data_IF_451459385303
#
_entry.id   IF_451459385303
#
_cell.length_a   1.000
_cell.length_b   1.000
_cell.length_c   1.000
_cell.angle_alpha   90.00
_cell.angle_beta   90.00
_cell.angle_gamma   90.00
#
_symmetry.space_group_name_H-M   'P 1'
#
loop_
_entity.id
_entity.type
_entity.pdbx_description
1 polymer ?
#
# COMPACT_ATOMS: atom_id res chain seq x y z
N UNK A 1 23.11 -13.54 -57.87
CA UNK A 1 23.39 -14.15 -57.06
C UNK A 1 22.49 -14.17 -55.77
N UNK A 2 21.58 -15.03 -55.72
CA UNK A 2 21.28 -15.83 -54.24
C UNK A 2 21.53 -14.78 -52.87
N UNK A 3 20.53 -15.06 -52.22
CA UNK A 3 19.38 -15.31 -51.94
C UNK A 3 18.63 -14.78 -50.33
N UNK A 4 17.02 -14.38 -50.34
CA UNK A 4 16.51 -14.81 -49.01
C UNK A 4 16.71 -14.21 -47.27
N UNK A 5 15.56 -13.59 -46.75
CA UNK A 5 15.54 -13.73 -45.27
C UNK A 5 16.38 -13.92 -44.16
N UNK A 6 15.97 -12.86 -43.28
CA UNK A 6 14.97 -13.34 -42.03
C UNK A 6 15.55 -11.93 -40.92
N UNK A 7 14.70 -11.07 -40.79
CA UNK A 7 14.45 -10.17 -39.44
C UNK A 7 13.48 -10.83 -38.52
N UNK A 8 14.31 -10.86 -37.31
CA UNK A 8 13.34 -11.26 -36.13
C UNK A 8 13.07 -9.77 -35.24
N UNK A 9 12.20 -9.18 -34.63
CA UNK A 9 11.70 -9.07 -33.42
C UNK A 9 11.77 -7.72 -32.70
N UNK A 10 10.67 -6.60 -32.51
CA UNK A 10 10.67 -5.41 -31.67
C UNK A 10 9.23 -4.76 -32.44
N UNK A 11 8.52 -5.14 -32.12
CA UNK A 11 6.77 -4.64 -32.38
C UNK A 11 6.79 -3.62 -31.73
N UNK A 12 6.94 -2.51 -32.06
CA UNK A 12 6.67 -1.29 -31.86
C UNK A 12 4.58 -0.98 -31.98
N UNK A 13 4.10 -1.19 -31.02
CA UNK A 13 2.70 -1.13 -31.44
C UNK A 13 2.10 0.47 -30.90
N UNK A 14 2.28 0.91 -31.83
CA UNK A 14 1.34 2.48 -31.80
C UNK A 14 0.17 1.94 -32.55
N UNK A 15 -0.97 1.87 -31.65
CA UNK A 15 -2.32 1.57 -32.35
C UNK A 15 -2.89 3.37 -32.04
N UNK A 16 -2.86 4.06 -33.21
CA UNK A 16 -3.82 5.36 -33.16
C UNK A 16 -5.01 4.98 -34.43
N UNK A 17 -5.76 4.26 -33.34
CA UNK A 17 -7.12 3.87 -33.84
C UNK A 17 -7.86 5.72 -34.10
N UNK A 18 -7.96 5.86 -35.29
CA UNK A 18 -9.09 6.93 -35.71
C UNK A 18 -10.37 6.25 -35.83
N UNK A 19 -11.02 6.56 -34.76
CA UNK A 19 -12.61 6.04 -34.86
C UNK A 19 -13.61 7.17 -35.43
N UNK A 20 -14.07 6.87 -36.48
CA UNK A 20 -15.54 7.36 -36.98
C UNK A 20 -16.13 8.13 -35.67
N UNK A 21 -17.19 9.36 -36.01
CA UNK A 21 -18.30 9.74 -34.79
C UNK A 21 -19.42 8.62 -34.94
N UNK A 22 -19.63 8.31 -34.01
CA UNK A 22 -21.51 7.49 -34.00
C UNK A 22 -21.18 8.00 -32.30
N UNK A 23 -22.45 7.90 -31.54
CA UNK A 23 -22.46 7.94 -30.34
C UNK A 23 -22.18 6.78 -29.26
N UNK A 24 -21.07 5.72 -29.11
CA UNK A 24 -20.71 5.27 -28.38
C UNK A 24 -20.71 5.68 -26.92
N UNK A 25 -22.15 5.02 -26.37
CA UNK A 25 -22.83 5.61 -25.44
C UNK A 25 -21.64 4.34 -23.95
N UNK A 26 -20.32 5.10 -23.80
CA UNK A 26 -19.42 4.48 -22.63
C UNK A 26 -20.21 4.13 -21.41
N UNK A 27 -21.11 3.21 -21.15
CA UNK A 27 -21.61 2.78 -20.22
C UNK A 27 -20.60 2.48 -18.66
N UNK A 28 -19.06 2.66 -19.57
CA UNK A 28 -18.40 2.80 -18.09
C UNK A 28 -18.23 4.49 -17.98
N UNK A 29 -19.41 4.94 -17.95
CA UNK A 29 -19.09 6.49 -17.10
C UNK A 29 -18.42 5.92 -15.64
N UNK A 30 -16.93 6.50 -15.66
CA UNK A 30 -16.73 6.16 -14.25
C UNK A 30 -17.26 7.68 -13.44
N UNK A 31 -18.30 6.53 -13.09
CA UNK A 31 -19.31 7.19 -11.63
C UNK A 31 -18.07 7.34 -10.84
N UNK A 32 -18.03 8.58 -10.59
CA UNK A 32 -17.07 9.62 -10.15
C UNK A 32 -17.35 9.01 -8.54
N UNK A 33 -16.69 7.72 -8.07
CA UNK A 33 -16.69 7.28 -6.83
C UNK A 33 -16.70 8.77 -5.72
N UNK A 34 -18.02 8.88 -5.57
CA UNK A 34 -18.30 10.09 -4.78
C UNK A 34 -17.05 10.30 -3.49
N UNK A 35 -16.51 11.23 -3.34
CA UNK A 35 -15.22 11.27 -2.48
C UNK A 35 -16.01 11.68 -1.12
N UNK A 36 -15.97 10.57 -0.35
CA UNK A 36 -16.23 10.96 1.06
C UNK A 36 -16.27 12.53 1.91
N UNK A 37 -17.10 13.26 1.81
CA UNK A 37 -17.21 14.67 2.06
C UNK A 37 -16.33 14.91 3.48
N UNK A 38 -15.39 14.65 3.52
CA UNK A 38 -14.66 15.13 4.08
C UNK A 38 -13.95 13.82 5.00
N UNK A 39 -12.56 13.65 4.65
CA UNK A 39 -11.71 12.68 5.03
C UNK A 39 -11.66 12.25 6.65
N UNK A 40 -12.77 12.02 6.96
CA UNK A 40 -13.07 11.89 8.63
C UNK A 40 -13.05 13.10 9.35
N UNK A 41 -13.72 13.92 9.75
CA UNK A 41 -13.61 14.12 11.47
C UNK A 41 -13.00 13.22 12.08
N UNK A 42 -11.63 13.60 12.64
CA UNK A 42 -10.96 12.33 12.57
C UNK A 42 -11.59 11.26 13.84
N UNK A 43 -12.10 10.22 13.28
CA UNK A 43 -12.64 8.89 13.89
C UNK A 43 -11.24 8.66 14.64
N UNK A 44 -11.01 7.99 16.08
CA UNK A 44 -10.21 7.25 16.51
C UNK A 44 -10.76 5.96 15.94
N UNK A 45 -9.19 5.52 16.60
CA UNK A 45 -8.98 4.30 15.87
C UNK A 45 -10.04 2.94 15.27
N UNK A 46 -10.61 2.78 17.12
CA UNK A 46 -11.82 2.10 17.40
C UNK A 46 -12.97 2.66 16.97
N UNK A 47 -13.41 4.08 17.02
CA UNK A 47 -14.74 4.22 16.23
C UNK A 47 -14.34 4.11 14.60
N UNK A 48 -13.44 4.44 13.87
CA UNK A 48 -13.34 3.84 12.15
C UNK A 48 -13.24 2.61 12.26
N UNK A 49 -12.68 1.70 12.76
CA UNK A 49 -13.60 0.13 13.06
C UNK A 49 -14.56 -0.29 13.12
N UNK A 50 -15.46 0.69 14.11
CA UNK A 50 -16.61 0.55 14.29
C UNK A 50 -17.78 0.90 13.67
N UNK A 51 -17.17 1.89 12.41
CA UNK A 51 -17.65 2.31 11.07
C UNK A 51 -17.67 1.75 10.03
N UNK A 52 -16.50 0.43 10.21
CA UNK A 52 -16.44 -0.29 8.86
C UNK A 52 -17.60 -1.20 8.29
N UNK A 53 -18.23 -1.13 6.84
CA UNK A 53 -18.82 -2.22 6.74
C UNK A 53 -18.72 -3.31 6.09
N UNK A 54 -18.98 -4.43 6.85
CA UNK A 54 -18.88 -6.18 6.03
C UNK A 54 -19.83 -6.81 6.12
N UNK A 55 -19.34 -7.80 4.82
CA UNK A 55 -20.53 -8.62 4.42
C UNK A 55 -21.39 -9.55 6.01
N UNK A 56 -22.08 -10.56 5.77
CA UNK A 56 -22.62 -11.24 6.61
C UNK A 56 -21.69 -12.58 7.30
N UNK A 57 -21.75 -12.47 8.49
CA UNK A 57 -20.57 -13.79 8.85
C UNK A 57 -19.18 -13.44 9.08
N UNK A 58 -18.94 -11.72 8.29
CA UNK A 58 -17.40 -11.26 8.83
C UNK A 58 -17.61 -10.56 10.00
N UNK A 59 -16.57 -10.32 10.59
CA UNK A 59 -16.00 -9.65 11.71
C UNK A 59 -14.85 -8.55 12.15
N UNK A 60 -14.89 -7.43 12.54
CA UNK A 60 -13.30 -6.27 12.28
C UNK A 60 -13.40 -6.20 13.43
N UNK A 61 -11.85 -6.27 14.15
CA UNK A 61 -10.98 -5.92 15.43
C UNK A 61 -10.16 -5.14 14.76
N UNK A 62 -9.54 -3.98 15.37
CA UNK A 62 -8.60 -3.35 15.53
C UNK A 62 -7.57 -3.66 16.43
N UNK A 63 -6.58 -4.29 15.24
CA UNK A 63 -4.94 -4.54 15.58
C UNK A 63 -4.23 -4.13 16.27
N UNK A 64 -4.03 -2.77 15.47
CA UNK A 64 -3.09 -1.57 15.52
C UNK A 64 -4.03 -0.08 15.14
N UNK A 65 -3.47 0.86 15.59
CA UNK A 65 -3.53 2.02 15.15
C UNK A 65 -3.06 3.42 16.04
N UNK A 66 -3.23 4.59 15.71
CA UNK A 66 -2.64 5.78 15.82
C UNK A 66 -2.98 5.28 18.05
N UNK A 67 -1.20 5.65 18.76
CA UNK A 67 -0.18 6.36 18.44
C UNK A 67 0.67 5.34 18.19
N UNK A 68 0.22 4.23 17.84
CA UNK A 68 1.43 2.67 17.69
C UNK A 68 1.65 2.48 16.22
N UNK A 69 0.76 3.14 15.20
CA UNK A 69 1.40 3.09 13.48
C UNK A 69 1.56 4.51 13.12
N UNK A 70 2.04 4.86 12.73
CA UNK A 70 2.50 6.64 12.32
C UNK A 70 2.23 5.92 10.53
N UNK A 71 1.88 6.67 9.41
CA UNK A 71 1.69 6.55 8.20
C UNK A 71 1.98 5.79 7.63
N UNK A 72 1.41 4.56 7.50
CA UNK A 72 1.84 3.43 7.19
C UNK A 72 1.91 3.41 5.79
N UNK A 73 2.96 2.90 4.88
CA UNK A 73 2.93 2.85 3.15
C UNK A 73 3.07 1.52 2.93
N UNK A 74 3.57 0.51 3.33
CA UNK A 74 3.51 -0.97 3.43
C UNK A 74 3.58 -1.65 4.39
N UNK A 75 3.44 -2.72 4.76
CA UNK A 75 3.21 -3.97 5.37
C UNK A 75 3.52 -5.57 5.23
N UNK A 76 4.24 -6.26 5.83
CA UNK A 76 4.47 -7.69 5.89
C UNK A 76 4.08 -8.84 6.93
N UNK A 77 3.56 -10.00 6.80
CA UNK A 77 3.07 -10.48 7.87
C UNK A 77 4.71 -11.73 7.58
N UNK A 78 5.07 -12.07 8.72
CA UNK A 78 6.12 -13.39 8.47
C UNK A 78 5.61 -14.62 9.32
N UNK A 79 6.47 -15.24 8.99
CA UNK A 79 6.17 -16.90 9.69
C UNK A 79 5.91 -16.76 11.02
N UNK A 80 6.18 -15.65 11.84
CA UNK A 80 5.98 -15.53 12.84
C UNK A 80 4.38 -15.05 13.75
N UNK A 81 3.89 -14.51 12.52
CA UNK A 81 2.53 -13.71 12.04
C UNK A 81 3.03 -12.36 13.41
N UNK A 82 4.00 -12.07 13.17
CA UNK A 82 4.58 -10.18 13.43
C UNK A 82 4.40 -9.80 12.42
N UNK A 83 3.86 -8.33 12.52
CA UNK A 83 3.20 -7.42 11.50
C UNK A 83 4.65 -6.37 11.37
N UNK A 84 4.87 -6.01 10.17
CA UNK A 84 6.06 -4.67 9.95
C UNK A 84 5.50 -4.49 9.11
N UNK A 85 5.63 -2.96 9.23
CA UNK A 85 5.39 -1.63 8.56
C UNK A 85 6.74 -0.74 8.29
N UNK A 86 6.61 -0.61 7.03
CA UNK A 86 6.88 0.87 7.08
C UNK A 86 6.22 2.59 7.06
N UNK A 87 7.14 3.28 8.20
CA UNK A 87 6.27 4.37 8.53
C UNK A 87 7.44 5.35 7.63
N UNK A 88 6.32 6.39 6.94
CA UNK A 88 6.55 7.27 5.98
C UNK A 88 6.76 8.61 7.02
N UNK A 89 8.05 9.20 7.69
CA UNK A 89 8.19 10.41 7.98
C UNK A 89 8.14 11.66 7.57
N UNK A 90 8.66 11.15 6.19
CA UNK A 90 9.66 11.71 5.30
C UNK A 90 8.34 12.55 3.56
N UNK A 91 7.60 11.70 3.72
CA UNK A 91 6.89 12.04 2.32
C UNK A 91 6.04 13.18 2.68
N UNK A 92 5.86 13.48 1.69
CA UNK A 92 6.17 13.62 0.21
C UNK A 92 7.37 14.05 -0.66
N UNK A 93 8.05 14.68 0.79
CA UNK A 93 9.01 15.35 0.42
C UNK A 93 10.66 14.52 0.83
N UNK A 94 11.87 13.94 0.18
CA UNK A 94 13.02 13.11 0.14
C UNK A 94 13.53 14.29 0.91
N UNK A 95 13.71 13.97 2.57
CA UNK A 95 14.29 14.37 3.25
C UNK A 95 16.38 14.59 2.72
N UNK A 96 17.32 15.64 3.10
CA UNK A 96 18.54 15.75 3.07
C UNK A 96 19.32 14.75 2.88
N UNK A 97 20.72 14.44 2.66
CA UNK A 97 21.22 12.73 2.34
C UNK A 97 21.39 12.70 3.89
N UNK A 98 21.66 11.51 4.54
CA UNK A 98 22.09 11.00 6.06
C UNK A 98 20.57 11.83 7.07
N UNK A 99 19.25 12.70 6.68
CA UNK A 99 18.18 12.93 7.37
C UNK A 99 17.02 12.24 7.19
N UNK A 100 17.15 11.07 6.63
CA UNK A 100 15.83 10.04 6.65
C UNK A 100 14.98 9.99 8.18
N UNK A 101 13.96 10.14 8.24
CA UNK A 101 13.05 9.76 9.46
C UNK A 101 12.53 8.43 9.28
N UNK A 102 12.14 7.85 7.95
CA UNK A 102 11.28 6.77 7.97
C UNK A 102 11.87 5.37 8.74
N UNK A 103 11.02 4.82 9.25
CA UNK A 103 10.71 3.51 9.83
C UNK A 103 10.64 2.39 9.58
N UNK A 104 11.29 1.23 9.61
CA UNK A 104 10.75 -0.15 9.86
C UNK A 104 10.18 -0.44 10.91
N UNK A 105 9.16 -0.76 11.88
CA UNK A 105 8.71 -1.46 12.94
C UNK A 105 8.26 -2.78 12.57
N UNK A 106 8.05 -3.36 13.66
CA UNK A 106 7.46 -4.45 14.15
C UNK A 106 6.58 -4.54 15.54
N UNK A 107 5.52 -5.26 14.70
CA UNK A 107 4.30 -4.87 15.64
C UNK A 107 4.25 -6.74 16.05
N UNK A 108 3.96 -6.81 17.68
CA UNK A 108 3.29 -8.30 17.64
C UNK A 108 2.03 -8.49 18.75
N UNK A 109 1.95 -9.54 18.53
CA UNK A 109 0.36 -9.89 19.84
C UNK A 109 0.67 -10.68 20.57
N UNK A 110 1.72 -10.38 21.82
CA UNK A 110 2.06 -11.52 23.27
C UNK A 110 0.89 -12.05 23.97
N UNK A 111 -0.34 -11.76 23.99
CA UNK A 111 -1.39 -12.24 24.43
C UNK A 111 -1.90 -13.05 23.55
N UNK A 112 -2.37 -13.22 22.30
CA UNK A 112 -3.54 -13.86 21.51
C UNK A 112 -4.19 -13.53 21.64
N UNK A 113 -4.90 -12.09 21.97
CA UNK A 113 -5.67 -12.05 22.16
C UNK A 113 -6.49 -10.85 20.24
N UNK A 114 -5.31 -10.94 19.67
CA UNK A 114 -5.75 -10.11 18.57
C UNK A 114 -5.44 -9.06 18.27
N UNK A 115 -5.15 -8.35 19.52
CA UNK A 115 -4.45 -6.88 19.69
C UNK A 115 -2.60 -6.83 19.54
N UNK A 116 -2.34 -6.37 18.90
CA UNK A 116 -0.90 -5.98 18.39
C UNK A 116 -0.41 -4.88 19.43
N UNK A 117 0.29 -5.55 20.68
CA UNK A 117 0.65 -4.45 22.03
C UNK A 117 2.03 -4.38 22.16
N UNK A 118 2.52 -5.42 21.49
CA UNK A 118 4.39 -4.93 21.15
C UNK A 118 4.56 -3.72 19.84
N UNK A 119 5.39 -2.96 20.01
CA UNK A 119 6.12 -2.10 19.04
C UNK A 119 7.39 -1.89 19.27
N UNK A 120 8.28 -2.92 18.16
CA UNK A 120 9.83 -2.64 17.70
C UNK A 120 10.14 -2.01 16.94
N UNK A 121 11.42 -0.87 16.87
CA UNK A 121 11.79 -0.27 15.89
C UNK A 121 12.94 -1.24 15.75
N UNK A 122 12.87 -1.74 14.04
CA UNK A 122 13.83 -2.84 13.19
C UNK A 122 14.90 -1.79 12.75
N UNK A 123 14.37 -0.64 11.91
CA UNK A 123 15.70 0.02 11.12
C UNK A 123 14.67 1.57 10.76
N UNK A 124 15.41 2.55 11.26
CA UNK A 124 15.21 4.12 11.16
C UNK A 124 16.35 4.27 10.22
N UNK A 125 16.16 5.78 9.99
CA UNK A 125 16.72 6.91 9.37
C UNK A 125 16.61 6.41 7.69
N UNK A 126 15.83 5.72 7.26
CA UNK A 126 15.48 5.52 6.04
C UNK A 126 14.96 6.80 5.08
N UNK A 127 14.56 6.98 4.08
CA UNK A 127 14.56 8.25 3.39
C UNK A 127 13.24 8.00 2.04
N UNK A 128 12.01 8.22 2.38
CA UNK A 128 11.37 8.44 1.44
C UNK A 128 10.82 6.90 0.46
N UNK A 129 10.70 5.29 2.13
CA UNK A 129 10.56 4.22 1.83
C UNK A 129 9.17 4.16 0.99
N UNK A 130 8.69 3.49 0.20
CA UNK A 130 8.04 2.83 -0.47
C UNK A 130 7.42 1.38 -0.30
N UNK A 131 7.78 0.54 0.18
CA UNK A 131 7.65 -0.76 -0.06
C UNK A 131 8.32 -1.47 1.26
N UNK A 132 8.15 -2.77 1.54
CA UNK A 132 8.77 -3.51 2.53
C UNK A 132 8.51 -5.31 1.68
N UNK A 133 9.38 -6.18 2.00
CA UNK A 133 8.83 -7.71 2.36
C UNK A 133 9.58 -8.24 3.01
N UNK A 134 9.36 -9.35 4.00
CA UNK A 134 10.02 -10.05 4.57
C UNK A 134 10.22 -11.28 4.01
N UNK A 135 11.51 -11.68 3.85
CA UNK A 135 11.89 -13.01 3.41
C UNK A 135 12.73 -13.16 3.43
N UNK A 136 14.12 -14.49 3.03
CA UNK A 136 14.54 -15.18 2.58
C UNK A 136 15.76 -14.81 3.88
N UNK A 137 15.05 -14.73 5.42
CA UNK A 137 15.95 -14.31 6.36
C UNK A 137 16.23 -12.83 6.95
N UNK A 138 16.18 -11.80 5.56
CA UNK A 138 15.57 -10.26 5.90
C UNK A 138 14.63 -9.68 5.39
N UNK A 139 14.66 -8.03 5.43
CA UNK A 139 13.70 -7.28 4.84
C UNK A 139 14.00 -6.49 4.04
N UNK A 140 13.40 -6.41 2.64
CA UNK A 140 13.68 -5.96 0.88
C UNK A 140 13.00 -4.41 1.18
#
# INVERSE_FOLDING_TARGET
MRSFFYRPLGFSFWVLMGIIGGPTTNTWAADAIPQPPHLADGLSPQEAAKAMTVPEGFRVKLAAGEPQVHQPIAFSIDRKGRLWVAEAYTYPIRAAEGKGLDKIIILEDTTGDGVLDSRKVFCEGLNLVSGLEVGFGGVW
#
